data_IF_002978702632
#
_entry.id   IF_002978702632
#
_cell.length_a   1.000
_cell.length_b   1.000
_cell.length_c   1.000
_cell.angle_alpha   90.00
_cell.angle_beta   90.00
_cell.angle_gamma   90.00
#
_symmetry.space_group_name_H-M   'P 1'
#
loop_
_entity.id
_entity.type
_entity.pdbx_description
1 polymer ?
#
# COMPACT_ATOMS: atom_id res chain seq x y z
N UNK A 1 -1.89 -4.40 2.66
CA UNK A 1 -1.12 -4.50 0.84
C UNK A 1 -1.43 -3.83 0.15
N UNK A 2 -0.97 -3.52 -0.92
CA UNK A 2 -1.77 -2.89 -2.19
C UNK A 2 -2.68 -3.75 -3.00
N UNK A 3 -3.89 -3.05 -2.94
CA UNK A 3 -4.89 -3.77 -3.66
C UNK A 3 -4.63 -4.41 -5.05
N UNK A 4 -4.97 -5.79 -5.63
CA UNK A 4 -3.99 -5.99 -7.11
C UNK A 4 -4.87 -4.99 -8.05
N UNK A 5 -6.42 -4.70 -7.90
CA UNK A 5 -6.87 -3.73 -8.59
C UNK A 5 -6.08 -2.03 -8.56
N UNK A 6 -5.83 -1.46 -7.73
CA UNK A 6 -4.54 -0.93 -7.78
C UNK A 6 -3.63 -0.71 -8.54
N UNK A 7 -2.71 -1.96 -8.54
CA UNK A 7 -1.32 -2.03 -9.33
C UNK A 7 -2.50 -2.83 -10.70
N UNK A 8 -2.99 -2.83 -10.91
CA UNK A 8 -3.55 -2.83 -12.32
C UNK A 8 -3.94 -1.51 -13.16
N UNK A 9 -4.48 -0.74 -12.15
CA UNK A 9 -5.06 0.57 -12.42
C UNK A 9 -3.58 1.44 -12.86
N UNK A 10 -2.67 1.05 -12.13
CA UNK A 10 -1.60 2.28 -11.68
C UNK A 10 -0.54 1.97 -12.82
N UNK A 11 -0.90 0.56 -13.39
CA UNK A 11 0.51 -0.08 -14.80
C UNK A 11 -0.60 0.47 -15.90
N UNK A 12 -1.79 0.56 -15.99
CA UNK A 12 -2.78 0.73 -17.03
C UNK A 12 -2.88 2.28 -17.64
N UNK A 13 -2.36 3.39 -16.01
CA UNK A 13 -2.74 4.57 -16.43
C UNK A 13 -1.44 4.96 -16.54
N UNK A 14 0.28 4.40 -16.42
CA UNK A 14 0.99 4.69 -16.81
C UNK A 14 1.60 4.50 -18.17
N UNK A 15 1.23 3.38 -18.35
CA UNK A 15 1.11 3.32 -20.37
C UNK A 15 0.94 4.06 -20.89
N UNK A 16 -0.97 4.08 -20.42
CA UNK A 16 -1.47 4.96 -21.31
C UNK A 16 -1.08 6.58 -21.44
N UNK A 17 -0.75 6.99 -20.15
CA UNK A 17 0.17 8.31 -20.16
C UNK A 17 1.85 8.50 -21.16
N UNK A 18 2.24 7.32 -20.86
CA UNK A 18 3.49 7.08 -21.70
C UNK A 18 3.09 6.45 -23.44
N UNK A 19 1.77 6.55 -23.70
CA UNK A 19 1.80 6.30 -24.80
C UNK A 19 0.83 7.77 -25.69
N UNK A 20 0.65 8.56 -24.40
CA UNK A 20 -0.35 9.63 -25.06
C UNK A 20 0.99 10.46 -25.28
N UNK A 21 2.19 10.57 -24.12
CA UNK A 21 2.95 11.39 -24.10
C UNK A 21 4.36 11.07 -25.11
N UNK A 22 4.26 9.90 -26.19
CA UNK A 22 4.64 9.50 -27.11
C UNK A 22 3.80 10.06 -28.49
N UNK A 23 2.66 10.11 -28.60
CA UNK A 23 1.71 10.71 -29.36
C UNK A 23 2.24 12.10 -29.68
N UNK A 24 2.13 12.88 -28.80
CA UNK A 24 2.41 14.26 -27.84
C UNK A 24 3.28 15.01 -28.98
N UNK A 25 4.47 13.84 -28.33
CA UNK A 25 6.16 13.97 -28.95
C UNK A 25 6.24 14.26 -30.23
N UNK A 26 5.75 12.92 -31.36
CA UNK A 26 5.72 12.74 -33.03
C UNK A 26 4.28 14.36 -32.94
N UNK A 27 3.43 14.51 -32.61
CA UNK A 27 3.13 15.93 -33.03
C UNK A 27 3.94 16.69 -32.95
N UNK A 28 4.29 16.86 -31.71
CA UNK A 28 5.14 18.49 -31.88
C UNK A 28 6.77 18.38 -33.02
N UNK A 29 7.14 17.24 -32.84
CA UNK A 29 8.28 16.86 -34.14
C UNK A 29 7.51 17.31 -35.19
N UNK A 30 6.67 16.30 -35.56
CA UNK A 30 5.89 16.85 -37.14
C UNK A 30 5.71 18.36 -37.25
N UNK A 31 5.01 18.56 -35.88
CA UNK A 31 4.70 20.36 -36.84
C UNK A 31 5.88 21.42 -36.46
N UNK A 32 6.85 20.98 -35.57
CA UNK A 32 8.75 21.71 -35.94
C UNK A 32 8.94 21.47 -37.07
N UNK A 33 8.35 20.23 -38.01
CA UNK A 33 9.09 20.02 -39.47
C UNK A 33 8.42 20.77 -40.17
N UNK A 34 7.19 20.75 -40.29
CA UNK A 34 5.95 21.23 -41.12
C UNK A 34 6.61 23.06 -40.86
N UNK A 35 7.10 23.61 -39.99
CA UNK A 35 7.00 24.99 -39.53
C UNK A 35 7.76 25.38 -40.49
N UNK A 36 9.40 24.57 -40.88
CA UNK A 36 9.82 24.64 -41.58
C UNK A 36 10.58 24.34 -42.58
N UNK A 37 9.51 23.47 -43.20
CA UNK A 37 9.39 23.79 -44.51
C UNK A 37 7.90 24.65 -45.61
N UNK A 38 7.10 24.75 -44.78
CA UNK A 38 6.33 25.77 -45.90
C UNK A 38 6.22 27.14 -45.31
N UNK A 39 7.43 27.67 -43.98
CA UNK A 39 7.08 28.51 -43.75
C UNK A 39 5.85 29.59 -43.24
N UNK A 40 4.19 28.55 -43.00
CA UNK A 40 3.39 28.95 -43.24
C UNK A 40 3.67 28.77 -41.16
N UNK A 41 3.57 29.21 -40.23
CA UNK A 41 2.76 29.10 -39.14
C UNK A 41 1.43 29.14 -38.62
N UNK A 42 0.92 27.86 -39.08
CA UNK A 42 -0.35 27.53 -38.85
C UNK A 42 -0.42 27.66 -37.18
N UNK A 43 -1.54 27.88 -36.72
CA UNK A 43 -1.96 27.41 -35.17
C UNK A 43 -2.55 26.36 -35.11
N UNK A 44 -1.40 25.35 -35.75
CA UNK A 44 -2.12 23.68 -35.17
C UNK A 44 -2.03 23.57 -33.73
N UNK A 45 -3.25 23.52 -33.16
CA UNK A 45 -3.49 23.46 -31.62
C UNK A 45 -3.22 21.85 -31.29
N UNK A 46 -2.63 21.16 -30.10
CA UNK A 46 -2.71 19.69 -30.05
C UNK A 46 -4.14 19.63 -30.37
N UNK A 47 -4.38 17.84 -31.53
CA UNK A 47 -5.39 17.43 -31.19
C UNK A 47 -6.19 17.21 -30.08
N UNK A 48 -7.53 17.31 -30.24
CA UNK A 48 -8.47 16.55 -28.65
C UNK A 48 -8.74 15.62 -28.26
N UNK A 49 -8.34 14.33 -29.53
CA UNK A 49 -7.97 12.80 -28.63
C UNK A 49 -6.66 12.82 -28.02
N UNK A 50 -5.39 13.75 -28.38
CA UNK A 50 -4.50 13.47 -27.49
C UNK A 50 -4.78 13.84 -25.91
N UNK A 51 -5.63 15.19 -25.90
CA UNK A 51 -5.98 15.71 -25.06
C UNK A 51 -6.67 15.23 -23.76
N UNK A 52 -7.64 14.49 -24.54
CA UNK A 52 -8.48 13.51 -23.75
C UNK A 52 -8.17 12.38 -23.50
N UNK A 53 -6.99 11.56 -23.44
CA UNK A 53 -6.15 10.41 -23.71
C UNK A 53 -5.02 10.92 -22.22
N UNK A 54 -4.76 12.28 -22.28
CA UNK A 54 -4.14 12.48 -21.07
C UNK A 54 -4.88 12.49 -20.09
N UNK A 55 -6.25 13.33 -20.01
CA UNK A 55 -6.95 13.70 -19.20
C UNK A 55 -7.77 12.28 -18.43
N UNK A 56 -8.05 10.99 -19.57
CA UNK A 56 -8.26 9.92 -18.57
C UNK A 56 -7.04 9.09 -18.27
N UNK A 57 -5.78 9.27 -18.80
CA UNK A 57 -4.77 8.70 -18.09
C UNK A 57 -4.57 8.94 -16.83
N UNK A 58 -4.71 10.51 -16.69
CA UNK A 58 -4.71 11.07 -15.38
C UNK A 58 -5.96 10.90 -14.47
N UNK A 59 -6.76 10.65 -14.97
CA UNK A 59 -8.29 10.62 -13.88
C UNK A 59 -7.84 8.84 -13.56
N UNK A 60 -7.45 8.25 -14.03
CA UNK A 60 -7.11 6.70 -13.78
C UNK A 60 -6.15 6.57 -13.04
N UNK A 61 -4.90 7.52 -13.22
CA UNK A 61 -4.04 7.32 -12.69
C UNK A 61 -4.33 7.41 -10.80
N UNK A 62 -4.86 9.17 -10.85
CA UNK A 62 -5.42 9.83 -9.48
C UNK A 62 -6.62 8.51 -8.71
N UNK A 63 -7.17 7.73 -9.30
CA UNK A 63 -7.94 6.45 -9.20
C UNK A 63 -7.30 5.83 -8.52
N UNK A 64 -6.52 4.94 -9.29
CA UNK A 64 -6.03 4.15 -8.93
C UNK A 64 -4.89 4.35 -7.65
N UNK A 65 -4.13 5.63 -7.15
CA UNK A 65 -3.35 6.15 -5.63
C UNK A 65 -4.44 6.50 -4.69
N UNK A 66 -5.84 6.94 -5.31
CA UNK A 66 -6.74 6.57 -3.43
C UNK A 66 -7.19 4.80 -3.49
N UNK A 67 -7.28 4.08 -4.30
CA UNK A 67 -7.51 2.62 -4.40
C UNK A 67 -6.10 2.40 -3.79
N UNK A 68 -5.12 2.33 -4.11
CA UNK A 68 -3.77 1.86 -3.27
C UNK A 68 -4.00 2.13 -1.63
N UNK A 69 -4.48 3.12 -0.85
CA UNK A 69 -4.82 3.09 0.40
C UNK A 69 -5.77 2.05 0.66
N UNK A 70 -5.33 0.75 1.62
CA UNK A 70 -6.29 0.04 2.09
C UNK A 70 -6.79 0.02 3.39
N UNK A 71 -8.19 -0.02 4.00
CA UNK A 71 -8.50 -0.14 5.06
C UNK A 71 -7.55 -0.97 6.40
N UNK A 72 -6.71 -0.07 7.56
CA UNK A 72 -6.38 -1.10 8.25
C UNK A 72 -6.72 -2.10 8.75
N UNK A 73 -5.81 -3.59 9.42
CA UNK A 73 -6.02 -4.69 8.78
C UNK A 73 -5.38 -5.34 10.08
N UNK A 74 -5.23 -6.05 10.94
CA UNK A 74 -4.75 -6.62 12.23
C UNK A 74 -4.67 -7.86 12.58
N UNK A 75 -3.73 -8.42 12.78
CA UNK A 75 -3.30 -10.07 13.16
C UNK A 75 -3.52 -9.89 14.98
N UNK A 76 -4.35 -10.45 15.56
CA UNK A 76 -3.77 -10.53 17.03
C UNK A 76 -2.74 -11.59 17.70
N UNK A 77 -1.56 -11.04 18.83
CA UNK A 77 -0.91 -11.81 18.97
C UNK A 77 -0.93 -13.14 20.19
N UNK A 78 -2.20 -12.67 20.81
CA UNK A 78 -2.14 -13.59 22.26
C UNK A 78 -3.24 -14.77 22.00
N UNK A 79 -4.45 -13.96 21.24
CA UNK A 79 -5.73 -15.15 21.58
C UNK A 79 -6.42 -15.69 20.13
N UNK A 80 -6.51 -14.46 19.21
CA UNK A 80 -7.39 -15.33 18.21
C UNK A 80 -6.50 -15.36 16.81
N UNK A 81 -6.40 -15.80 15.84
CA UNK A 81 -6.49 -15.10 14.07
C UNK A 81 -7.39 -14.89 13.56
N UNK A 82 -8.18 -14.44 14.10
CA UNK A 82 -9.05 -13.45 13.59
C UNK A 82 -9.24 -11.89 13.37
N UNK A 83 -9.07 -12.16 12.43
CA UNK A 83 -8.64 -9.94 11.54
C UNK A 83 -9.37 -8.94 12.18
N UNK A 84 -8.85 -8.33 12.85
CA UNK A 84 -9.37 -6.98 13.49
C UNK A 84 -9.36 -6.16 12.18
N UNK A 85 -10.35 -5.19 12.03
CA UNK A 85 -10.44 -4.75 11.11
C UNK A 85 -10.88 -2.98 11.49
N UNK A 86 -10.00 -2.32 11.56
CA UNK A 86 -10.11 -0.83 12.21
C UNK A 86 -11.04 -0.08 10.64
N UNK A 87 -11.99 0.21 10.55
CA UNK A 87 -12.92 0.85 9.23
C UNK A 87 -11.92 2.46 9.34
N UNK A 88 -10.68 2.49 9.37
CA UNK A 88 -10.03 3.44 9.16
C UNK A 88 -8.62 3.54 8.05
N UNK A 89 -8.13 4.45 6.87
CA UNK A 89 -7.38 4.52 5.67
C UNK A 89 -5.90 4.45 6.27
N UNK A 90 -6.22 5.43 7.63
CA UNK A 90 -4.99 5.68 8.61
C UNK A 90 -4.37 5.51 9.28
N UNK A 91 -3.35 5.51 10.13
CA UNK A 91 -3.25 5.68 11.71
C UNK A 91 -3.59 7.05 12.20
N UNK A 92 -3.79 6.75 13.47
CA UNK A 92 -4.10 7.81 14.52
C UNK A 92 -3.09 8.67 14.83
N UNK A 93 -2.99 9.92 15.11
CA UNK A 93 -2.10 11.11 15.51
C UNK A 93 -2.17 11.29 17.05
N UNK A 94 -3.48 11.13 17.41
CA UNK A 94 -3.63 11.21 19.27
C UNK A 94 -3.25 10.01 19.82
N UNK A 95 -2.48 10.39 20.52
CA UNK A 95 -1.98 9.09 21.58
C UNK A 95 -2.70 7.96 22.08
N UNK A 96 -3.74 8.80 22.81
CA UNK A 96 -5.38 8.43 23.68
C UNK A 96 -5.88 7.38 22.53
N UNK A 97 -5.70 6.95 21.39
CA UNK A 97 -5.99 6.25 20.03
C UNK A 97 -5.39 5.70 19.50
N UNK A 98 -4.18 6.65 19.16
CA UNK A 98 -3.24 5.46 18.61
C UNK A 98 -3.04 4.31 19.63
N UNK A 99 -2.57 4.31 20.74
CA UNK A 99 -2.39 3.13 22.17
C UNK A 99 -3.65 2.13 21.80
N UNK A 100 -4.78 2.97 21.48
CA UNK A 100 -5.83 1.84 21.51
C UNK A 100 -5.61 0.36 20.37
N UNK A 101 -4.91 0.56 19.32
CA UNK A 101 -4.89 -0.33 18.05
C UNK A 101 -3.71 -1.02 19.10
N UNK A 102 -2.10 -1.24 19.76
CA UNK A 102 -1.59 -1.77 20.64
C UNK A 102 -2.27 -2.52 21.61
N UNK A 103 -3.37 -1.83 22.10
CA UNK A 103 -3.83 -2.93 23.04
C UNK A 103 -4.88 -3.59 22.68
N UNK A 104 -5.17 -3.71 21.07
CA UNK A 104 -6.64 -4.20 20.39
C UNK A 104 -5.66 -5.96 20.11
N UNK A 105 -4.60 -4.88 19.47
CA UNK A 105 -3.38 -6.49 19.10
C UNK A 105 -2.89 -7.09 19.98
N UNK A 106 -3.07 -6.94 21.40
CA UNK A 106 -2.25 -6.82 22.36
C UNK A 106 -0.66 -6.68 22.19
N UNK A 107 0.17 -6.01 21.76
CA UNK A 107 1.09 -5.38 21.58
C UNK A 107 1.54 -4.08 22.71
N UNK A 108 2.01 -4.84 23.78
CA UNK A 108 2.79 -3.15 24.39
C UNK A 108 3.92 -2.63 23.53
N UNK A 109 4.02 -1.26 23.38
CA UNK A 109 4.71 -0.27 22.99
C UNK A 109 6.21 -0.58 23.48
N UNK A 110 6.32 -0.83 24.61
CA UNK A 110 7.31 -0.64 25.42
C UNK A 110 7.98 -1.90 26.68
N UNK A 111 7.28 -3.31 25.61
CA UNK A 111 7.88 -4.66 25.82
C UNK A 111 9.03 -4.62 26.36
N UNK A 112 10.00 -4.04 25.66
CA UNK A 112 11.60 -4.38 25.92
C UNK A 112 11.77 -3.99 27.27
N UNK A 113 10.81 -2.87 28.03
CA UNK A 113 11.37 -3.12 29.34
C UNK A 113 10.49 -3.52 30.21
N UNK A 114 8.69 -3.78 29.44
CA UNK A 114 7.82 -4.18 30.30
C UNK A 114 8.33 -6.41 30.86
N UNK A 115 8.55 -6.68 29.26
CA UNK A 115 8.85 -7.71 29.64
C UNK A 115 10.50 -8.29 29.86
N UNK A 116 11.58 -7.33 29.50
CA UNK A 116 13.03 -7.25 30.34
C UNK A 116 13.47 -9.01 29.51
N UNK A 117 13.52 -9.44 28.23
CA UNK A 117 13.88 -10.04 27.73
C UNK A 117 15.17 -10.28 27.69
N UNK A 118 16.29 -9.75 28.27
CA UNK A 118 17.55 -10.00 28.83
C UNK A 118 17.79 -10.64 29.63
N UNK A 119 16.81 -10.73 31.05
CA UNK A 119 16.91 -11.12 32.04
C UNK A 119 16.32 -11.99 32.17
N UNK A 120 15.44 -12.81 31.17
CA UNK A 120 14.18 -14.70 31.04
C UNK A 120 15.55 -15.40 31.78
N UNK A 121 14.46 -16.23 33.26
CA UNK A 121 15.78 -17.44 33.37
C UNK A 121 14.79 -18.23 32.66
N UNK A 122 15.96 -19.22 31.56
CA UNK A 122 16.04 -19.69 31.07
C UNK A 122 15.60 -21.49 31.34
N UNK A 123 15.97 -21.22 32.72
CA UNK A 123 15.90 -22.74 33.53
C UNK A 123 14.32 -22.62 33.84
N UNK A 124 14.18 -21.97 33.98
CA UNK A 124 12.51 -22.29 34.70
C UNK A 124 11.91 -22.03 33.29
N UNK A 125 12.09 -21.61 32.42
CA UNK A 125 11.31 -21.59 31.02
C UNK A 125 11.45 -22.64 30.09
N UNK A 126 12.57 -23.46 30.45
CA UNK A 126 13.10 -24.47 29.72
C UNK A 126 11.98 -25.54 30.46
N UNK A 127 11.45 -25.63 31.80
CA UNK A 127 10.88 -26.80 33.03
C UNK A 127 9.57 -26.26 32.18
N UNK A 128 9.38 -24.91 32.23
CA UNK A 128 7.59 -24.92 31.63
C UNK A 128 7.29 -25.52 30.31
N UNK A 129 8.31 -25.35 29.13
CA UNK A 129 8.13 -26.26 27.72
C UNK A 129 8.24 -27.79 28.00
N UNK A 130 9.16 -28.46 29.20
CA UNK A 130 9.06 -29.66 29.05
C UNK A 130 7.49 -30.23 29.99
N UNK A 131 6.92 -29.57 30.54
CA UNK A 131 5.70 -30.34 31.29
C UNK A 131 4.85 -30.21 30.76
N UNK A 132 4.71 -28.61 29.76
CA UNK A 132 3.93 -28.04 28.44
C UNK A 132 3.61 -29.58 27.51
N UNK A 133 5.18 -29.94 27.03
CA UNK A 133 5.15 -31.06 26.57
C UNK A 133 4.53 -32.71 26.73
N UNK A 134 4.89 -32.94 28.41
CA UNK A 134 4.47 -33.92 28.55
C UNK A 134 2.84 -34.09 28.41
N UNK A 135 2.29 -32.95 29.27
CA UNK A 135 0.27 -32.77 29.48
C UNK A 135 0.14 -32.84 27.78
N UNK A 136 0.53 -32.39 26.63
CA UNK A 136 0.35 -32.99 25.44
C UNK A 136 0.61 -33.64 25.03
N UNK A 137 1.28 -34.69 25.41
CA UNK A 137 1.40 -35.76 24.78
C UNK A 137 0.20 -37.41 26.05
N UNK A 138 0.22 -37.02 27.19
CA UNK A 138 -1.38 -37.80 27.90
C UNK A 138 -2.06 -37.12 26.96
N UNK A 139 -2.60 -36.00 26.93
CA UNK A 139 -3.82 -35.42 26.17
C UNK A 139 -4.36 -36.90 24.69
N UNK A 140 -3.21 -37.14 24.24
CA UNK A 140 -2.83 -37.64 23.49
C UNK A 140 -3.16 -39.16 22.75
N UNK A 141 -3.03 -39.71 23.86
CA UNK A 141 -3.56 -41.51 24.34
C UNK A 141 -4.68 -41.10 24.87
#
# INVERSE_FOLDING_TARGET
>A
MMSIISKVLSTLSILQLVHSGFSSFEFYQLKKQLSLIDGLQQDITLPYDIQLEVLCGLLLFTLSVFLSFEKLKYIPLVRSRELLTQNQYLQEIQMNKATKKDNLIGNDPFGEFSCMPSFINIHRKRKEIRDYLSIKEVEKE
#
